data_IF_142477595401
#
_entry.id   IF_142477595401
#
_cell.length_a   1.000
_cell.length_b   1.000
_cell.length_c   1.000
_cell.angle_alpha   90.00
_cell.angle_beta   90.00
_cell.angle_gamma   90.00
#
_symmetry.space_group_name_H-M   'P 1'
#
loop_
_entity.id
_entity.type
_entity.pdbx_description
1 polymer ?
#
# COMPACT_ATOMS: atom_id res chain seq x y z
N UNK A 1 -16.21 -6.91 -18.52
CA UNK A 1 -15.06 -7.61 -20.04
C UNK A 1 -14.21 -8.35 -19.84
N UNK A 2 -13.48 -8.20 -19.17
CA UNK A 2 -12.08 -8.63 -19.01
C UNK A 2 -12.58 -10.46 -18.59
N UNK A 3 -13.38 -11.01 -17.94
CA UNK A 3 -13.99 -12.16 -17.26
C UNK A 3 -14.33 -12.85 -19.23
N UNK A 4 -15.12 -12.45 -19.83
CA UNK A 4 -15.54 -13.04 -21.00
C UNK A 4 -13.87 -13.26 -21.99
N UNK A 5 -13.35 -12.54 -22.18
CA UNK A 5 -11.93 -12.31 -22.52
C UNK A 5 -11.04 -13.14 -21.93
N UNK A 6 -10.90 -13.95 -20.92
CA UNK A 6 -10.36 -14.89 -20.50
C UNK A 6 -11.20 -15.96 -20.65
N UNK A 7 -12.92 -16.05 -20.63
CA UNK A 7 -13.14 -17.44 -20.77
C UNK A 7 -13.11 -17.63 -22.48
N UNK A 8 -12.79 -16.94 -23.51
CA UNK A 8 -12.39 -17.53 -24.74
C UNK A 8 -10.70 -17.83 -24.62
N UNK A 9 -10.05 -17.37 -24.10
CA UNK A 9 -8.61 -17.88 -24.16
C UNK A 9 -8.95 -19.41 -23.22
N UNK A 10 -9.42 -19.64 -22.19
CA UNK A 10 -9.78 -20.98 -21.79
C UNK A 10 -10.70 -21.17 -20.68
N UNK A 11 -11.43 -22.06 -19.84
CA UNK A 11 -12.11 -22.61 -18.90
C UNK A 11 -11.65 -22.11 -17.57
N UNK A 12 -10.43 -22.75 -17.50
CA UNK A 12 -9.14 -22.90 -16.64
C UNK A 12 -8.61 -22.29 -16.14
N UNK A 13 -8.83 -20.48 -16.45
CA UNK A 13 -8.53 -19.14 -15.70
C UNK A 13 -9.74 -18.96 -14.86
N UNK A 14 -10.91 -19.63 -14.83
CA UNK A 14 -11.61 -19.40 -13.93
C UNK A 14 -11.31 -19.14 -11.95
N UNK A 15 -10.42 -20.19 -11.76
CA UNK A 15 -9.78 -20.12 -10.12
C UNK A 15 -9.07 -18.83 -10.28
N UNK A 16 -8.12 -18.43 -11.04
CA UNK A 16 -7.50 -17.07 -11.50
C UNK A 16 -8.14 -16.13 -11.14
N UNK A 17 -9.18 -15.87 -11.97
CA UNK A 17 -10.47 -14.71 -12.01
C UNK A 17 -10.76 -14.21 -10.81
N UNK A 18 -11.31 -15.87 -10.23
CA UNK A 18 -11.83 -15.79 -8.48
C UNK A 18 -11.11 -14.88 -7.54
N UNK A 19 -9.72 -15.10 -7.52
CA UNK A 19 -8.63 -14.43 -6.54
C UNK A 19 -8.51 -13.44 -6.77
N UNK A 20 -8.85 -12.58 -8.49
CA UNK A 20 -8.59 -11.19 -8.73
C UNK A 20 -9.96 -10.76 -7.93
N UNK A 21 -10.95 -11.23 -8.56
CA UNK A 21 -12.42 -11.18 -8.44
C UNK A 21 -12.87 -10.26 -6.87
N UNK A 22 -11.97 -11.98 -5.72
CA UNK A 22 -12.40 -11.66 -4.61
C UNK A 22 -11.48 -10.91 -3.53
N UNK A 23 -10.16 -10.42 -4.04
CA UNK A 23 -9.46 -9.49 -3.57
C UNK A 23 -9.96 -8.05 -3.81
N UNK A 24 -10.55 -7.96 -5.33
CA UNK A 24 -11.03 -6.92 -5.20
C UNK A 24 -12.36 -6.53 -4.83
N UNK A 25 -13.06 -7.01 -3.96
CA UNK A 25 -14.50 -7.02 -3.67
C UNK A 25 -13.96 -5.88 -2.20
N UNK A 26 -12.99 -6.18 -1.40
CA UNK A 26 -12.81 -5.81 0.02
C UNK A 26 -12.54 -4.31 -0.28
N UNK A 27 -11.96 -3.34 1.00
CA UNK A 27 -10.63 -2.14 1.17
C UNK A 27 -11.56 -1.00 1.24
N UNK A 28 -10.95 -0.19 1.80
CA UNK A 28 -11.59 1.43 2.03
C UNK A 28 -11.66 2.15 0.70
N UNK A 29 -10.89 1.78 -0.55
CA UNK A 29 -10.99 2.39 -1.79
C UNK A 29 -10.39 4.10 -1.79
N UNK A 30 -9.32 3.99 -0.38
CA UNK A 30 -8.97 5.07 -0.64
C UNK A 30 -8.02 6.38 -1.87
N UNK A 31 -7.48 5.19 -2.62
CA UNK A 31 -6.15 5.66 -3.42
C UNK A 31 -7.57 6.56 -4.66
N UNK A 32 -8.94 5.48 -5.24
CA UNK A 32 -10.05 5.93 -6.10
C UNK A 32 -10.50 7.53 -5.26
N UNK A 33 -11.02 7.43 -4.09
CA UNK A 33 -11.20 8.47 -3.31
C UNK A 33 -10.42 9.83 -3.47
N UNK A 34 -9.09 9.38 -2.86
CA UNK A 34 -8.17 10.48 -3.75
C UNK A 34 -8.39 11.12 -4.64
N UNK A 35 -8.15 10.30 -5.73
CA UNK A 35 -7.80 10.67 -7.25
C UNK A 35 -9.33 11.63 -7.72
N UNK A 36 -10.50 10.96 -7.20
CA UNK A 36 -11.41 11.38 -7.29
C UNK A 36 -12.06 12.78 -6.97
N UNK A 37 -11.23 13.34 -5.54
CA UNK A 37 -11.53 14.51 -4.44
C UNK A 37 -10.54 15.22 -4.94
N UNK A 38 -9.35 14.61 -5.78
CA UNK A 38 -8.24 15.49 -6.36
C UNK A 38 -9.24 16.33 -7.53
N UNK A 39 -9.98 15.87 -8.38
CA UNK A 39 -10.94 15.99 -9.52
C UNK A 39 -11.71 16.88 -8.95
N UNK A 40 -12.35 16.77 -8.47
CA UNK A 40 -13.58 17.31 -7.82
C UNK A 40 -12.85 18.96 -7.15
N UNK A 41 -11.91 18.45 -6.18
CA UNK A 41 -11.38 19.69 -5.75
C UNK A 41 -10.65 20.94 -6.32
N UNK A 42 -10.41 20.77 -7.72
CA UNK A 42 -10.10 21.56 -8.93
C UNK A 42 -11.32 22.43 -9.84
N UNK A 43 -12.20 21.70 -9.23
CA UNK A 43 -13.44 21.97 -9.90
C UNK A 43 -13.98 21.92 -11.43
N UNK A 44 -13.78 20.56 -11.29
CA UNK A 44 -13.89 19.87 -12.19
C UNK A 44 -15.41 19.15 -11.97
N UNK A 45 -16.31 18.90 -12.68
CA UNK A 45 -17.63 18.27 -12.89
C UNK A 45 -17.44 16.87 -11.93
N UNK A 46 -18.71 16.86 -11.46
CA UNK A 46 -19.16 14.97 -10.97
C UNK A 46 -19.28 14.04 -12.64
N UNK A 47 -18.31 12.96 -13.34
CA UNK A 47 -18.61 12.31 -14.08
C UNK A 47 -18.14 10.59 -13.80
N UNK A 48 -19.22 10.38 -14.29
CA UNK A 48 -18.71 8.49 -14.55
C UNK A 48 -17.38 8.17 -15.07
N UNK A 49 -16.81 8.96 -15.93
CA UNK A 49 -15.44 8.79 -16.58
C UNK A 49 -14.28 9.07 -15.26
N UNK A 50 -14.15 9.87 -15.01
CA UNK A 50 -13.25 9.91 -13.45
C UNK A 50 -13.37 9.16 -12.31
N UNK A 51 -14.68 8.64 -12.28
CA UNK A 51 -14.96 7.09 -11.31
C UNK A 51 -14.05 6.18 -12.02
N UNK A 52 -14.36 6.19 -13.52
CA UNK A 52 -13.63 4.99 -14.10
C UNK A 52 -12.10 4.87 -14.36
N UNK A 53 -11.40 6.14 -14.10
CA UNK A 53 -10.57 6.59 -14.30
C UNK A 53 -9.48 6.46 -12.94
N UNK A 54 -10.61 6.74 -11.77
CA UNK A 54 -9.91 6.56 -10.70
C UNK A 54 -9.79 5.19 -9.99
N UNK A 55 -10.87 4.56 -10.70
CA UNK A 55 -10.83 2.72 -10.28
C UNK A 55 -9.84 1.63 -10.62
N UNK A 56 -9.37 2.71 -11.68
CA UNK A 56 -7.95 1.89 -12.52
C UNK A 56 -6.98 1.50 -11.19
N UNK A 57 -6.91 2.45 -10.06
CA UNK A 57 -5.68 2.39 -9.16
C UNK A 57 -6.38 1.44 -8.22
N UNK A 58 -7.63 0.30 -8.11
CA UNK A 58 -7.53 -0.19 -7.26
C UNK A 58 -7.30 -1.98 -8.08
N UNK A 59 -7.39 -1.70 -9.55
CA UNK A 59 -6.16 -2.54 -10.15
C UNK A 59 -5.45 -2.74 -10.07
N UNK A 60 -4.55 -1.35 -9.95
CA UNK A 60 -3.23 -1.16 -9.62
C UNK A 60 -2.89 -1.72 -8.21
N UNK A 61 -3.70 -1.60 -7.11
CA UNK A 61 -3.70 -2.20 -5.73
C UNK A 61 -3.66 -3.47 -5.76
N UNK A 62 -4.62 -4.22 -6.91
CA UNK A 62 -4.27 -5.79 -6.71
C UNK A 62 -3.63 -6.16 -7.35
N UNK A 63 -2.55 -5.69 -7.98
CA UNK A 63 -1.42 -5.73 -8.55
C UNK A 63 -0.44 -5.78 -7.53
N UNK A 64 -0.21 -4.74 -7.13
CA UNK A 64 0.62 -4.89 -5.97
C UNK A 64 0.63 -5.23 -4.87
N UNK A 65 -0.74 -5.79 -4.59
CA UNK A 65 -0.93 -6.88 -3.35
C UNK A 65 -0.57 -8.34 -3.27
N UNK A 66 -0.80 -8.84 -5.19
CA UNK A 66 -0.90 -9.86 -5.43
C UNK A 66 0.74 -10.19 -5.16
N UNK A 67 1.70 -9.77 -6.14
CA UNK A 67 3.03 -9.19 -5.94
C UNK A 67 3.71 -9.19 -4.81
N UNK A 68 3.40 -8.40 -3.86
CA UNK A 68 3.95 -8.32 -2.52
C UNK A 68 3.52 -9.49 -1.89
N UNK A 69 2.53 -10.11 -1.68
CA UNK A 69 2.27 -11.08 -0.93
C UNK A 69 2.93 -12.36 -1.44
N UNK A 70 3.63 -12.35 -2.60
CA UNK A 70 4.66 -13.27 -3.17
C UNK A 70 6.06 -12.89 -2.75
N UNK A 71 6.51 -11.52 -2.82
CA UNK A 71 7.80 -11.02 -1.90
C UNK A 71 7.62 -11.67 -0.48
N UNK A 72 6.72 -11.31 -0.06
CA UNK A 72 6.87 -11.55 2.02
C UNK A 72 6.44 -12.89 2.24
N UNK A 73 6.21 -13.75 1.45
CA UNK A 73 5.33 -15.37 1.29
C UNK A 73 4.50 -14.60 2.63
N UNK A 74 3.56 -13.78 2.34
CA UNK A 74 2.50 -13.73 3.15
C UNK A 74 1.35 -14.75 3.14
N UNK A 75 0.99 -15.74 3.81
CA UNK A 75 0.25 -16.58 3.86
C UNK A 75 -1.51 -16.02 3.59
N UNK A 76 -1.72 -14.53 4.33
CA UNK A 76 -3.12 -14.85 4.22
C UNK A 76 -3.33 -12.75 4.14
N UNK A 77 -4.75 -12.91 3.03
CA UNK A 77 -5.01 -11.43 2.78
C UNK A 77 -6.24 -10.90 3.04
N UNK A 78 -6.68 -10.00 4.01
CA UNK A 78 -8.26 -9.68 4.10
C UNK A 78 -8.17 -11.12 4.38
N UNK A 79 -8.75 -11.65 5.36
CA UNK A 79 -8.45 -13.13 6.56
C UNK A 79 -9.15 -13.99 5.19
N UNK A 80 -8.39 -14.16 3.73
CA UNK A 80 -8.59 -15.11 2.96
C UNK A 80 -6.75 -15.44 2.66
N UNK A 81 -7.11 -16.96 2.38
CA UNK A 81 -5.08 -17.26 1.85
C UNK A 81 -4.84 -16.36 0.81
N UNK A 82 -3.45 -16.20 0.84
CA UNK A 82 -3.08 -15.19 -0.27
C UNK A 82 -3.22 -16.17 -1.69
N UNK A 83 -2.73 -15.29 -2.25
CA UNK A 83 -3.30 -15.81 -3.97
C UNK A 83 -2.57 -16.84 -4.30
N UNK A 84 -1.11 -16.96 -4.05
CA UNK A 84 0.25 -18.15 -4.28
C UNK A 84 -0.70 -19.30 -3.78
N UNK A 85 -0.60 -19.30 -2.32
CA UNK A 85 -1.49 -20.15 -1.41
C UNK A 85 -2.53 -20.84 -1.78
N UNK A 86 -3.63 -20.48 -2.27
CA UNK A 86 -4.84 -21.05 -2.98
C UNK A 86 -4.53 -21.65 -3.74
N UNK A 87 -3.80 -21.06 -5.16
CA UNK A 87 -3.49 -21.60 -6.34
C UNK A 87 -2.52 -22.88 -5.90
N UNK A 88 -1.62 -22.78 -4.55
CA UNK A 88 -1.05 -24.07 -4.78
C UNK A 88 -1.98 -25.01 -3.86
N UNK A 89 -3.09 -25.00 -3.21
CA UNK A 89 -3.87 -25.50 -2.38
C UNK A 89 -4.71 -26.42 -3.58
N UNK A 90 -5.13 -25.35 -4.49
CA UNK A 90 -5.42 -25.86 -5.95
C UNK A 90 -5.22 -27.07 -6.75
N UNK A 91 -3.85 -26.79 -7.07
CA UNK A 91 -2.97 -27.50 -7.30
C UNK A 91 -3.03 -29.17 -6.67
N UNK A 92 -2.57 -29.12 -5.16
CA UNK A 92 -2.81 -30.20 -4.33
C UNK A 92 -4.10 -31.10 -4.42
N UNK A 93 -4.99 -30.11 -4.61
CA UNK A 93 -6.26 -30.68 -4.47
C UNK A 93 -6.89 -31.28 -5.48
N UNK A 94 -6.19 -31.14 -6.88
CA UNK A 94 -6.41 -32.01 -8.29
C UNK A 94 -5.62 -32.89 -8.44
N UNK A 95 -4.24 -32.52 -7.61
CA UNK A 95 -3.17 -33.84 -7.45
C UNK A 95 -2.87 -33.82 -8.91
N UNK A 96 -2.64 -32.75 -9.56
CA UNK A 96 -1.66 -32.04 -10.95
C UNK A 96 0.05 -32.63 -10.10
N UNK A 97 0.59 -32.74 -11.37
CA UNK A 97 2.02 -33.46 -11.52
C UNK A 97 2.62 -31.84 -10.87
N UNK A 98 4.07 -32.13 -10.34
CA UNK A 98 4.76 -31.24 -10.98
C UNK A 98 4.88 -30.62 -9.35
N UNK A 99 5.30 -29.93 -8.84
CA UNK A 99 5.62 -28.58 -7.47
C UNK A 99 4.34 -27.73 -7.64
N UNK A 100 3.05 -27.70 -6.39
CA UNK A 100 2.56 -26.44 -5.99
C UNK A 100 2.42 -25.34 -5.96
N UNK A 101 3.78 -25.26 -5.11
CA UNK A 101 4.07 -23.97 -4.00
C UNK A 101 4.73 -23.13 -5.76
N UNK A 102 5.70 -23.44 -6.74
CA UNK A 102 6.14 -23.01 -7.65
C UNK A 102 4.69 -22.80 -8.73
N UNK A 103 3.80 -23.87 -8.89
CA UNK A 103 2.66 -23.67 -9.67
C UNK A 103 2.09 -22.60 -8.85
N UNK A 104 1.74 -22.29 -7.49
CA UNK A 104 0.89 -21.19 -7.01
C UNK A 104 1.80 -19.74 -6.90
N UNK A 105 3.03 -19.62 -6.82
CA UNK A 105 3.68 -18.19 -6.81
C UNK A 105 4.03 -18.04 -8.68
N UNK A 106 4.00 -18.82 -9.32
CA UNK A 106 3.70 -18.50 -11.08
C UNK A 106 2.05 -17.83 -11.52
N UNK A 107 1.20 -18.98 -10.54
CA UNK A 107 -0.18 -17.92 -10.89
C UNK A 107 -0.32 -16.91 -9.96
N UNK A 108 0.17 -16.40 -9.30
CA UNK A 108 -0.18 -15.21 -8.82
C UNK A 108 0.62 -14.38 -9.21
N UNK A 109 2.01 -14.29 -9.98
CA UNK A 109 2.55 -13.41 -10.73
C UNK A 109 1.82 -12.91 -11.84
N UNK A 110 1.53 -13.81 -12.42
CA UNK A 110 0.64 -13.70 -13.93
C UNK A 110 -0.45 -12.70 -13.66
N UNK A 111 -1.47 -13.10 -12.41
CA UNK A 111 -2.71 -12.25 -11.73
C UNK A 111 -2.21 -11.06 -11.72
N UNK A 112 -1.16 -10.52 -10.66
CA UNK A 112 -0.46 -9.26 -10.58
C UNK A 112 -0.55 -8.43 -12.66
N UNK A 113 0.05 -9.47 -13.18
CA UNK A 113 0.43 -8.73 -14.65
C UNK A 113 -0.77 -8.36 -15.54
N UNK A 114 -1.76 -9.42 -15.36
CA UNK A 114 -2.85 -8.86 -15.79
C UNK A 114 -3.61 -7.27 -14.92
N UNK A 115 -3.70 -7.70 -13.30
CA UNK A 115 -4.38 -6.47 -13.14
C UNK A 115 -2.97 -5.02 -13.13
N UNK A 116 -1.93 -4.98 -13.45
CA UNK A 116 -1.18 -3.59 -14.13
C UNK A 116 -1.86 -3.83 -15.76
N UNK A 117 -2.21 -4.64 -16.40
CA UNK A 117 -2.41 -4.54 -17.59
C UNK A 117 -3.54 -4.10 -17.80
N UNK A 118 -4.65 -4.43 -17.10
CA UNK A 118 -6.11 -4.21 -16.79
C UNK A 118 -6.23 -2.49 -16.10
N UNK A 119 -5.34 -2.31 -15.43
CA UNK A 119 -4.88 -1.01 -14.67
C UNK A 119 -4.95 -0.07 -16.15
N UNK A 120 -4.38 -0.33 -16.82
CA UNK A 120 -3.38 0.82 -17.61
C UNK A 120 -4.44 0.91 -18.69
N UNK A 121 -5.31 -0.32 -19.02
CA UNK A 121 -6.41 -0.30 -20.28
C UNK A 121 -7.59 0.39 -19.41
N UNK A 122 -7.82 0.56 -17.72
CA UNK A 122 -9.31 1.06 -17.38
C UNK A 122 -8.81 2.40 -18.18
N UNK A 123 -8.00 2.81 -17.01
CA UNK A 123 -7.23 4.01 -17.11
C UNK A 123 -7.67 5.07 -18.30
N UNK A 124 -6.87 4.27 -19.30
CA UNK A 124 -6.99 4.97 -20.76
C UNK A 124 -8.34 4.33 -22.13
N UNK A 125 -9.32 3.72 -21.09
CA UNK A 125 -10.50 3.54 -21.71
C UNK A 125 -11.86 4.13 -20.71
N UNK A 126 -11.53 5.00 -19.70
CA UNK A 126 -12.09 5.69 -18.70
C UNK A 126 -13.61 6.14 -19.53
N UNK A 127 -13.33 6.39 -20.98
CA UNK A 127 -14.24 7.60 -21.04
C UNK A 127 -13.87 9.00 -21.21
N UNK A 128 -12.87 9.66 -20.38
CA UNK A 128 -12.48 11.28 -20.10
C UNK A 128 -11.91 11.49 -21.67
N UNK A 129 -11.99 12.79 -22.10
CA UNK A 129 -11.55 13.42 -23.37
C UNK A 129 -9.82 12.74 -23.65
N UNK A 130 -9.31 12.55 -24.44
CA UNK A 130 -7.91 12.33 -24.76
C UNK A 130 -6.76 13.64 -24.46
N UNK A 131 -7.33 15.06 -24.49
CA UNK A 131 -6.78 15.82 -23.97
C UNK A 131 -6.71 15.40 -22.75
N UNK A 132 -8.01 15.11 -21.84
CA UNK A 132 -8.13 15.37 -20.25
C UNK A 132 -6.55 14.03 -20.01
N UNK A 133 -7.03 12.95 -20.37
CA UNK A 133 -6.15 11.62 -20.42
C UNK A 133 -4.39 11.96 -20.36
N UNK A 134 -3.99 12.81 -21.19
CA UNK A 134 -2.99 13.40 -21.82
C UNK A 134 -2.30 13.95 -20.80
N UNK A 135 -3.07 14.98 -19.37
CA UNK A 135 -2.57 16.09 -18.69
C UNK A 135 -2.61 14.90 -17.51
N UNK A 136 -3.25 13.83 -17.19
CA UNK A 136 -2.73 13.07 -15.66
C UNK A 136 -1.97 12.45 -16.24
N UNK A 137 -1.54 11.84 -17.20
CA UNK A 137 -0.67 10.48 -17.77
C UNK A 137 0.51 10.63 -17.17
N UNK A 138 1.06 11.29 -17.18
CA UNK A 138 2.83 11.64 -16.88
C UNK A 138 2.44 11.76 -15.31
N UNK A 139 1.98 12.04 -14.38
CA UNK A 139 1.83 11.62 -12.90
C UNK A 139 1.21 10.00 -12.54
N UNK A 140 0.21 9.88 -13.34
CA UNK A 140 0.12 7.84 -13.53
C UNK A 140 1.44 7.52 -13.37
N UNK A 141 1.93 7.54 -14.64
CA UNK A 141 3.15 6.65 -15.29
C UNK A 141 4.30 6.96 -14.23
N UNK A 142 4.66 7.68 -13.48
CA UNK A 142 5.26 8.37 -12.20
C UNK A 142 5.12 7.32 -11.11
N UNK A 143 3.69 7.85 -10.91
CA UNK A 143 3.30 7.03 -9.65
C UNK A 143 3.66 5.27 -9.78
N UNK A 144 3.24 4.92 -10.55
CA UNK A 144 3.83 3.15 -11.01
C UNK A 144 5.50 3.20 -11.20
N UNK A 145 6.41 4.16 -11.52
CA UNK A 145 7.36 3.81 -11.31
C UNK A 145 7.72 4.05 -10.04
N UNK A 146 7.33 5.14 -9.75
CA UNK A 146 8.11 5.24 -8.07
C UNK A 146 7.45 4.55 -6.70
N UNK A 147 6.00 3.39 -7.34
CA UNK A 147 5.69 2.57 -6.53
C UNK A 147 6.77 1.03 -6.84
N UNK A 148 7.06 0.71 -7.93
CA UNK A 148 8.21 -0.19 -8.47
C UNK A 148 9.41 -0.20 -7.42
N UNK A 149 10.15 1.16 -7.60
CA UNK A 149 11.11 1.64 -6.94
C UNK A 149 11.14 1.58 -5.60
N UNK A 150 9.94 1.95 -4.66
CA UNK A 150 10.07 1.94 -3.58
C UNK A 150 9.53 0.51 -3.07
N UNK A 151 9.21 -0.36 -3.55
CA UNK A 151 8.79 -2.04 -3.16
C UNK A 151 10.25 -2.77 -3.10
N UNK A 152 10.86 -2.40 -4.42
CA UNK A 152 12.18 -3.28 -4.62
C UNK A 152 13.22 -2.86 -3.56
N UNK A 153 13.18 -1.19 -2.95
CA UNK A 153 13.85 -0.55 -2.22
C UNK A 153 13.04 -1.13 -0.34
N UNK A 154 12.04 -1.68 -0.61
CA UNK A 154 11.41 -2.62 1.01
C UNK A 154 12.49 -3.78 0.89
N UNK A 155 12.34 -4.76 -0.24
CA UNK A 155 13.03 -5.92 0.13
C UNK A 155 14.40 -5.56 -0.07
N UNK A 156 15.01 -4.39 -0.31
CA UNK A 156 16.37 -4.60 -0.29
C UNK A 156 16.75 -4.19 1.35
N UNK A 157 16.43 -3.95 1.77
CA UNK A 157 16.06 -3.20 3.14
C UNK A 157 16.08 -4.63 4.22
N UNK A 158 15.32 -5.67 3.84
CA UNK A 158 15.46 -6.85 4.57
C UNK A 158 16.77 -7.22 4.31
N UNK A 159 17.90 -7.27 3.68
CA UNK A 159 18.71 -7.88 3.19
C UNK A 159 20.08 -7.20 3.41
N UNK A 160 19.67 -5.89 3.91
CA UNK A 160 21.00 -4.85 4.51
C UNK A 160 21.45 -5.19 5.48
N UNK A 161 22.66 -4.87 5.65
CA UNK A 161 22.75 -5.10 6.94
C UNK A 161 23.48 -3.75 7.86
N UNK A 162 23.54 -3.66 9.26
CA UNK A 162 24.77 -1.75 9.58
C UNK A 162 25.75 -1.54 8.63
N UNK A 163 26.92 -2.97 8.21
CA UNK A 163 27.91 -2.68 7.61
C UNK A 163 27.54 -2.01 6.26
N UNK A 164 26.28 -2.01 5.28
CA UNK A 164 26.38 -1.61 4.03
C UNK A 164 25.87 0.16 4.34
N UNK A 165 26.16 0.28 5.37
CA UNK A 165 26.24 1.92 5.95
C UNK A 165 24.49 2.92 5.20
N UNK A 166 24.17 4.11 5.70
CA UNK A 166 23.18 4.73 5.90
C UNK A 166 22.25 4.42 6.96
N UNK A 167 21.96 5.59 7.77
CA UNK A 167 20.71 5.22 8.81
C UNK A 167 19.70 4.52 8.21
N UNK A 168 19.49 3.48 9.87
CA UNK A 168 18.27 2.93 9.40
C UNK A 168 17.15 3.53 9.15
N UNK A 169 16.78 4.48 10.05
CA UNK A 169 15.52 5.41 10.03
C UNK A 169 15.19 6.03 8.60
N UNK A 170 16.43 6.55 8.02
CA UNK A 170 16.52 7.38 7.12
C UNK A 170 15.63 6.24 5.23
N UNK A 171 16.41 5.18 5.64
CA UNK A 171 16.23 4.27 4.62
C UNK A 171 14.61 3.94 4.34
N UNK A 172 14.30 3.07 5.86
CA UNK A 172 12.79 2.88 6.27
C UNK A 172 11.96 3.97 5.46
N UNK A 173 12.30 5.25 6.11
CA UNK A 173 11.96 6.89 5.65
C UNK A 173 11.30 6.61 4.20
N UNK A 174 12.35 6.71 3.18
CA UNK A 174 12.37 6.55 2.00
C UNK A 174 11.94 5.22 1.36
N UNK A 175 11.52 4.17 2.40
CA UNK A 175 10.40 3.07 1.77
C UNK A 175 9.44 3.84 1.72
N UNK A 176 8.73 3.98 2.99
CA UNK A 176 7.69 4.56 3.30
C UNK A 176 6.91 5.82 2.62
N UNK A 177 8.08 6.44 2.14
CA UNK A 177 7.81 7.82 1.39
C UNK A 177 7.25 7.35 -0.01
N UNK A 178 8.26 6.08 -0.84
CA UNK A 178 7.53 6.01 -1.96
C UNK A 178 6.38 4.90 -2.28
N UNK A 179 6.86 3.55 -1.26
CA UNK A 179 5.97 2.59 -1.65
C UNK A 179 4.65 2.74 -0.66
N UNK A 180 4.63 3.96 -0.45
CA UNK A 180 3.22 4.15 0.54
C UNK A 180 2.85 5.72 0.22
N UNK A 181 3.19 6.64 1.05
CA UNK A 181 2.65 7.86 1.15
C UNK A 181 2.55 8.36 -0.63
N UNK A 182 3.37 8.30 -1.85
CA UNK A 182 3.24 8.84 -2.95
C UNK A 182 2.17 8.24 -3.16
N UNK A 183 2.30 6.90 -3.23
CA UNK A 183 1.23 5.83 -4.25
C UNK A 183 0.48 5.93 -3.48
N UNK A 184 -0.02 6.21 -2.28
CA UNK A 184 -1.44 5.38 -1.42
C UNK A 184 -2.37 7.02 -1.72
N UNK A 185 -1.81 8.32 -1.55
CA UNK A 185 -2.46 9.42 -0.94
C UNK A 185 -2.18 10.76 -2.23
N UNK A 186 -0.70 10.91 -1.74
CA UNK A 186 -0.22 12.46 -3.05
C UNK A 186 -0.73 11.66 -4.39
N UNK A 187 -0.03 11.17 -5.19
CA UNK A 187 -0.14 10.41 -6.72
C UNK A 187 -1.87 10.62 -6.69
N UNK A 188 -2.43 9.63 -6.30
CA UNK A 188 -3.99 9.67 -6.21
C UNK A 188 -4.56 10.85 -6.48
N UNK A 189 -4.77 11.81 -5.86
CA UNK A 189 -4.95 13.37 -5.39
C UNK A 189 -4.19 14.22 -6.61
N UNK A 190 -3.02 14.30 -6.81
CA UNK A 190 -2.29 14.90 -7.98
C UNK A 190 -2.97 14.22 -9.44
N UNK A 191 -3.08 13.24 -9.74
CA UNK A 191 -3.41 12.59 -10.67
C UNK A 191 -4.89 13.15 -11.37
N UNK A 192 -5.84 12.74 -9.86
CA UNK A 192 -7.16 13.53 -10.19
C UNK A 192 -7.18 15.08 -10.56
N UNK A 193 -6.19 15.77 -9.59
CA UNK A 193 -5.59 17.49 -10.03
C UNK A 193 -5.06 17.52 -11.19
N UNK A 194 -4.46 16.85 -12.01
CA UNK A 194 -3.70 16.90 -13.20
C UNK A 194 -4.81 16.45 -14.28
N UNK A 195 -5.56 15.41 -14.26
CA UNK A 195 -6.50 15.53 -14.69
C UNK A 195 -7.55 16.59 -15.38
N UNK A 196 -8.39 17.08 -14.03
CA UNK A 196 -8.96 18.47 -14.01
C UNK A 196 -8.74 19.44 -14.68
N UNK A 197 -7.12 19.99 -15.02
CA UNK A 197 -6.37 20.89 -15.41
C UNK A 197 -5.84 21.80 -14.05
N UNK A 198 -5.71 21.36 -12.85
CA UNK A 198 -5.61 22.41 -11.67
C UNK A 198 -4.24 22.90 -12.30
N UNK A 199 -4.68 24.56 -11.44
CA UNK A 199 -3.05 25.04 -11.65
C UNK A 199 -1.91 24.40 -10.85
N UNK A 200 -0.30 24.44 -11.22
CA UNK A 200 0.85 24.19 -10.42
C UNK A 200 0.72 24.57 -8.84
N UNK A 201 -0.10 25.68 -8.49
CA UNK A 201 -0.45 25.90 -6.93
C UNK A 201 -1.03 24.86 -6.11
N UNK A 202 -2.14 24.23 -6.80
CA UNK A 202 -3.38 23.57 -6.04
C UNK A 202 -2.52 21.93 -5.99
N UNK A 203 -2.08 21.73 -7.23
CA UNK A 203 -0.95 21.20 -7.10
C UNK A 203 -0.13 20.82 -6.54
N UNK A 204 0.36 21.62 -5.94
CA UNK A 204 1.64 22.22 -5.10
C UNK A 204 0.85 21.78 -3.54
N UNK A 205 -0.70 21.90 -3.47
CA UNK A 205 -1.07 22.21 -2.32
C UNK A 205 -1.57 20.95 -1.95
N UNK A 206 -2.19 19.77 -2.92
CA UNK A 206 -1.91 18.73 -2.79
C UNK A 206 -0.82 17.82 -2.35
N UNK A 207 0.49 18.33 -3.06
CA UNK A 207 1.96 17.60 -2.21
C UNK A 207 1.42 17.98 -0.65
N UNK A 208 1.22 18.80 -0.91
CA UNK A 208 1.74 19.36 0.55
C UNK A 208 0.59 18.91 1.83
N UNK A 209 -0.38 18.23 1.24
CA UNK A 209 -1.26 17.83 1.96
C UNK A 209 -1.20 16.28 2.06
N UNK A 210 -1.14 15.65 0.63
CA UNK A 210 -1.22 14.15 0.73
C UNK A 210 0.43 13.49 0.78
N UNK A 211 1.25 13.69 0.85
CA UNK A 211 2.26 14.00 1.35
C UNK A 211 2.96 13.29 3.02
N UNK A 212 2.49 14.22 3.43
CA UNK A 212 2.71 13.86 5.04
C UNK A 212 1.22 12.69 5.72
N UNK A 213 0.74 13.34 5.11
CA UNK A 213 -0.91 12.23 5.36
C UNK A 213 -0.43 10.41 4.91
N UNK A 214 -0.02 10.95 4.05
CA UNK A 214 0.75 9.18 2.92
C UNK A 214 1.48 8.77 4.22
N UNK A 215 2.43 9.30 4.71
CA UNK A 215 3.88 8.76 5.51
C UNK A 215 2.89 8.40 7.03
N UNK A 216 2.05 8.99 7.58
CA UNK A 216 1.12 8.86 8.42
C UNK A 216 0.38 7.80 8.35
N UNK A 217 -0.48 7.84 7.23
CA UNK A 217 -0.75 6.27 6.72
C UNK A 217 -0.08 4.99 7.08
N UNK A 218 1.12 5.03 5.91
CA UNK A 218 1.83 3.97 6.71
C UNK A 218 2.37 3.50 7.80
N UNK A 219 3.00 4.39 8.83
CA UNK A 219 3.36 4.68 10.22
C UNK A 219 2.50 3.96 10.83
N UNK A 220 0.98 4.70 11.02
CA UNK A 220 -0.28 4.00 11.44
C UNK A 220 -0.23 2.18 10.97
N UNK A 221 0.21 2.33 9.94
CA UNK A 221 0.01 0.31 9.57
C UNK A 221 1.14 -0.35 9.91
N UNK A 222 2.14 0.23 10.03
CA UNK A 222 3.31 -0.80 10.77
C UNK A 222 3.17 -0.57 12.12
N UNK A 223 2.55 0.30 12.82
CA UNK A 223 2.17 0.26 14.59
C UNK A 223 1.12 -1.11 14.20
N UNK A 224 0.03 -0.84 13.50
CA UNK A 224 -0.89 -1.94 13.94
C UNK A 224 -0.54 -3.38 13.57
N UNK A 225 0.76 -3.39 12.42
CA UNK A 225 1.08 -4.67 11.67
C UNK A 225 1.58 -5.16 13.29
N UNK A 226 2.25 -4.58 14.14
CA UNK A 226 3.19 -4.68 15.47
C UNK A 226 2.00 -5.06 16.47
N UNK A 227 1.01 -4.36 16.64
CA UNK A 227 0.04 -3.81 18.08
C UNK A 227 -0.86 -4.12 18.06
N UNK A 228 -1.49 -4.15 16.44
CA UNK A 228 -2.89 -3.92 16.60
C UNK A 228 -3.61 -5.75 16.60
N UNK A 229 -4.89 -5.48 16.85
CA UNK A 229 -5.56 -6.79 16.73
C UNK A 229 -6.27 -7.64 15.48
N UNK A 230 -5.80 -8.83 15.62
CA UNK A 230 -6.23 -9.32 14.42
C UNK A 230 -7.05 -9.43 13.71
N UNK A 231 -8.63 -9.54 14.95
CA UNK A 231 -9.78 -9.26 14.18
C UNK A 231 -10.13 -7.54 13.13
N UNK A 232 -9.13 -7.11 13.69
CA UNK A 232 -9.32 -5.46 12.80
C UNK A 232 -8.20 -5.58 11.97
N UNK A 233 -6.92 -5.95 11.60
CA UNK A 233 -6.00 -5.78 10.83
C UNK A 233 -6.45 -6.92 9.45
N UNK A 234 -6.60 -7.84 9.93
CA UNK A 234 -7.41 -9.43 9.26
C UNK A 234 -5.66 -10.19 8.75
N UNK A 235 -5.04 -9.64 10.12
CA UNK A 235 -3.39 -10.95 9.94
C UNK A 235 -3.33 -10.92 11.18
N UNK A 236 -2.61 -12.05 11.46
CA UNK A 236 -1.56 -12.82 12.95
C UNK A 236 -1.15 -11.31 13.27
N UNK A 237 -1.50 -10.79 15.04
CA UNK A 237 -0.40 -10.10 15.52
C UNK A 237 1.06 -10.06 15.40
N UNK A 238 2.26 -9.35 15.01
CA UNK A 238 3.56 -9.56 15.08
C UNK A 238 3.83 -10.18 13.44
N UNK A 239 2.76 -9.69 12.43
CA UNK A 239 2.98 -10.52 11.04
C UNK A 239 4.36 -9.63 10.40
N UNK A 240 4.48 -8.40 11.16
CA UNK A 240 5.57 -7.69 10.39
C UNK A 240 6.91 -7.50 10.56
N UNK A 241 6.73 -8.34 12.24
CA UNK A 241 8.00 -8.97 12.51
C UNK A 241 8.43 -10.69 12.25
N UNK A 242 7.39 -11.35 11.87
CA UNK A 242 8.03 -12.62 11.24
C UNK A 242 8.58 -12.25 9.69
N UNK A 243 7.72 -11.41 9.10
CA UNK A 243 8.57 -11.08 7.37
C UNK A 243 9.32 -9.96 8.10
N UNK A 244 9.94 -9.86 9.24
CA UNK A 244 11.13 -9.08 9.28
C UNK A 244 11.55 -7.72 8.35
N UNK A 245 9.98 -6.97 8.64
CA UNK A 245 9.66 -5.77 8.07
C UNK A 245 10.84 -4.70 8.59
N UNK A 246 11.41 -4.20 7.94
CA UNK A 246 12.63 -3.10 8.53
C UNK A 246 11.41 -1.79 8.19
N UNK A 247 11.10 -1.78 9.02
CA UNK A 247 9.94 -0.21 9.39
C UNK A 247 10.80 0.94 10.47
N UNK A 248 10.15 2.12 10.54
CA UNK A 248 10.80 3.05 10.99
C UNK A 248 10.42 3.00 12.33
N UNK A 249 9.35 2.24 12.67
CA UNK A 249 9.29 1.71 14.07
C UNK A 249 10.51 0.81 14.44
N UNK A 250 11.00 -0.34 13.92
CA UNK A 250 12.12 -1.42 14.00
C UNK A 250 13.48 -0.52 14.18
N UNK A 251 13.76 0.09 13.07
CA UNK A 251 14.77 1.20 12.79
C UNK A 251 15.03 2.19 13.64
N UNK A 252 13.82 3.12 14.90
CA UNK A 252 14.24 3.65 15.60
C UNK A 252 14.25 3.06 16.95
N UNK A 253 13.72 1.31 17.21
CA UNK A 253 13.90 0.83 18.26
C UNK A 253 15.39 0.40 18.27
N UNK A 254 15.73 -0.12 17.13
CA UNK A 254 17.49 -0.17 16.98
C UNK A 254 18.16 0.62 17.21
N UNK A 255 18.08 2.41 17.25
CA UNK A 255 18.69 3.16 17.39
C UNK A 255 18.55 3.42 19.07
N UNK A 256 17.74 3.10 19.65
CA UNK A 256 17.86 3.62 20.73
C UNK A 256 17.96 2.21 21.89
N UNK A 257 18.23 0.97 21.52
CA UNK A 257 18.38 -0.24 21.91
C UNK A 257 19.74 -0.44 22.70
N UNK A 258 19.65 -0.39 24.01
CA UNK A 258 20.83 -1.37 24.53
C UNK A 258 21.64 -2.48 23.73
N UNK A 259 22.72 -2.89 23.87
CA UNK A 259 23.30 -4.14 22.97
C UNK A 259 22.31 -5.37 23.15
N UNK A 260 21.91 -5.79 24.35
CA UNK A 260 21.16 -6.79 24.79
C UNK A 260 19.77 -6.73 23.52
N UNK A 261 19.55 -5.80 24.21
CA UNK A 261 17.95 -5.35 22.85
C UNK A 261 18.25 -5.39 21.26
N UNK A 262 19.40 -5.19 21.30
CA UNK A 262 19.95 -5.04 19.44
C UNK A 262 19.90 -6.73 19.25
N UNK A 263 20.46 -6.98 19.87
CA UNK A 263 20.98 -8.56 20.09
C UNK A 263 19.62 -9.50 19.81
N UNK A 264 18.51 -9.33 20.46
CA UNK A 264 17.65 -9.98 20.93
C UNK A 264 16.37 -9.74 19.58
N UNK A 265 16.68 -8.51 19.18
CA UNK A 265 15.96 -8.07 17.55
C UNK A 265 16.11 -8.60 16.33
N UNK A 266 17.79 -8.92 16.47
CA UNK A 266 18.61 -9.51 15.21
C UNK A 266 18.53 -10.76 15.53
N UNK A 267 18.19 -11.51 16.44
CA UNK A 267 17.82 -12.88 16.62
C UNK A 267 16.91 -13.04 16.27
N UNK A 268 15.40 -12.59 16.49
CA UNK A 268 14.08 -12.67 16.51
C UNK A 268 13.52 -12.12 15.52
N UNK A 269 13.65 -11.08 14.37
CA UNK A 269 12.86 -9.99 13.55
C UNK A 269 13.19 -10.91 12.08
N UNK A 270 12.59 -11.01 11.76
CA UNK A 270 12.18 -12.23 10.52
C UNK A 270 12.21 -13.40 10.15
N UNK A 271 12.17 -14.01 12.09
CA UNK A 271 11.69 -15.50 12.09
C UNK A 271 10.53 -15.91 11.12
N UNK A 272 10.12 -16.64 10.34
CA UNK A 272 9.02 -17.16 10.05
C UNK A 272 8.37 -18.10 11.29
N UNK A 273 9.26 -18.32 12.01
CA UNK A 273 8.26 -19.44 13.14
C UNK A 273 8.40 -18.86 14.50
N UNK A 274 8.57 -17.47 14.04
CA UNK A 274 8.45 -16.36 15.66
C UNK A 274 7.49 -16.99 16.30
N UNK A 275 7.17 -17.16 17.63
CA UNK A 275 6.28 -17.66 18.47
C UNK A 275 5.84 -16.05 19.40
N UNK A 276 4.86 -16.41 19.96
CA UNK A 276 3.98 -15.07 20.49
C UNK A 276 5.05 -14.79 22.07
N UNK A 277 5.76 -15.80 22.52
CA UNK A 277 6.74 -14.97 23.25
C UNK A 277 7.62 -14.28 22.83
N UNK A 278 8.80 -14.66 21.58
CA UNK A 278 9.17 -13.58 20.73
C UNK A 278 8.27 -12.84 20.39
N UNK A 279 7.07 -12.62 19.98
CA UNK A 279 6.46 -11.60 19.37
C UNK A 279 6.37 -10.52 20.40
N UNK A 280 6.66 -11.23 21.69
CA UNK A 280 5.72 -10.35 22.83
C UNK A 280 7.29 -9.72 23.11
N UNK A 281 8.33 -10.20 22.96
CA UNK A 281 9.82 -9.76 23.25
C UNK A 281 10.04 -8.41 23.05
N UNK A 282 9.73 -8.85 21.23
CA UNK A 282 9.94 -7.70 20.43
C UNK A 282 8.98 -6.50 20.99
N UNK A 283 7.78 -6.53 20.71
CA UNK A 283 7.24 -5.52 21.57
C UNK A 283 7.71 -5.11 22.81
N UNK A 284 7.78 -5.15 23.51
CA UNK A 284 8.45 -5.33 24.38
C UNK A 284 9.60 -4.14 24.53
N UNK A 285 10.69 -4.53 23.65
CA UNK A 285 11.86 -3.96 23.30
C UNK A 285 11.82 -2.51 22.36
N UNK A 286 10.79 -2.58 21.51
CA UNK A 286 9.79 -1.49 20.67
C UNK A 286 9.24 -0.31 21.90
N UNK A 287 8.68 -1.17 23.19
CA UNK A 287 8.20 -0.16 23.97
C UNK A 287 9.04 0.95 25.09
N UNK A 288 9.85 -0.60 25.50
CA UNK A 288 11.15 0.17 26.27
C UNK A 288 12.31 1.65 25.52
N UNK A 289 12.42 1.28 24.42
CA UNK A 289 13.42 1.89 23.81
C UNK A 289 12.73 3.52 23.32
N UNK A 290 11.36 3.34 23.67
CA UNK A 290 10.49 4.47 23.77
C UNK A 290 9.72 5.12 21.95
N UNK A 291 10.36 3.73 20.92
CA UNK A 291 10.08 3.67 19.45
C UNK A 291 8.38 3.89 19.23
N UNK A 292 7.57 3.33 19.91
CA UNK A 292 6.20 3.71 19.49
C UNK A 292 5.71 4.60 20.04
N UNK A 293 6.12 5.20 21.09
CA UNK A 293 6.01 6.59 21.44
C UNK A 293 6.28 7.86 20.71
N UNK A 294 7.60 7.57 20.08
CA UNK A 294 7.88 8.45 18.94
C UNK A 294 6.92 8.13 17.42
N UNK A 295 7.09 7.36 17.27
CA UNK A 295 5.93 6.94 15.65
C UNK A 295 4.76 7.49 16.07
N UNK A 296 4.54 7.50 17.27
CA UNK A 296 3.42 8.25 17.44
C UNK A 296 3.19 9.89 17.47
N UNK A 297 4.16 10.32 17.90
CA UNK A 297 4.49 11.74 18.15
C UNK A 297 4.48 12.21 16.56
N UNK A 298 5.38 11.12 15.64
CA UNK A 298 5.52 11.39 13.73
C UNK A 298 4.24 11.58 13.23
N UNK A 299 3.21 10.32 13.53
CA UNK A 299 2.05 10.50 13.33
C UNK A 299 1.26 11.49 13.41
N UNK A 300 1.45 12.28 14.74
CA UNK A 300 0.49 13.47 14.98
C UNK A 300 0.89 14.02 14.47
N UNK A 301 2.09 15.07 13.85
CA UNK A 301 2.64 16.13 13.51
C UNK A 301 2.57 15.98 12.22
N UNK A 302 2.81 14.50 11.24
CA UNK A 302 2.26 14.70 10.06
C UNK A 302 0.62 15.04 9.66
N UNK A 303 -0.36 14.73 10.34
CA UNK A 303 -1.19 14.74 10.32
C UNK A 303 -1.66 16.27 10.43
N UNK A 304 -1.12 16.81 11.53
CA UNK A 304 -0.67 18.25 11.79
C UNK A 304 -0.66 19.01 10.38
N UNK A 305 0.40 18.61 9.70
CA UNK A 305 1.21 19.22 8.83
C UNK A 305 0.02 18.97 7.89
N UNK A 306 -0.61 17.90 7.41
CA UNK A 306 -1.62 17.86 6.19
C UNK A 306 -3.22 18.36 6.27
N UNK A 307 -3.56 18.66 7.72
CA UNK A 307 -4.23 20.04 8.69
C UNK A 307 -4.33 20.91 8.13
N UNK A 308 -3.08 21.99 8.34
CA UNK A 308 -2.68 22.78 8.02
C UNK A 308 -2.47 23.03 6.74
N UNK A 309 -2.17 22.15 5.62
CA UNK A 309 -1.84 22.51 4.38
C UNK A 309 -3.16 22.99 4.03
N UNK A 310 -4.38 21.76 3.73
CA UNK A 310 -5.79 21.80 3.57
C UNK A 310 -6.44 22.66 4.01
N UNK A 311 -6.58 23.71 5.01
CA UNK A 311 -6.99 24.72 5.36
C UNK A 311 -6.59 25.99 4.72
N UNK A 312 -5.22 25.91 4.07
CA UNK A 312 -4.57 27.04 3.21
C UNK A 312 -4.79 26.81 1.71
N UNK A 313 -5.37 25.65 1.55
CA UNK A 313 -5.51 25.81 0.32
C UNK A 313 -6.68 26.27 -0.68
N UNK A 314 -6.88 25.95 -2.18
CA UNK A 314 -7.77 26.63 -2.78
C UNK A 314 -8.67 25.66 -3.33
N UNK A 315 -8.79 24.21 -2.10
CA UNK A 315 -9.42 23.27 -3.11
C UNK A 315 -10.52 23.90 -2.84
N UNK A 316 -11.63 23.61 -3.82
CA UNK A 316 -13.22 23.69 -4.00
C UNK A 316 -13.69 22.99 -3.00
N UNK A 317 -14.98 23.18 -2.56
CA UNK A 317 -15.84 22.35 -1.95
C UNK A 317 -16.75 21.48 -2.96
N UNK A 318 -17.54 20.70 -2.53
CA UNK A 318 -17.45 20.21 -1.30
C UNK A 318 -15.81 19.09 -1.26
N UNK A 319 -14.80 19.44 -1.88
CA UNK A 319 -13.87 18.16 -1.65
C UNK A 319 -13.23 19.04 -0.53
N UNK A 320 -12.78 19.92 -0.33
CA UNK A 320 -11.96 20.22 0.89
C UNK A 320 -12.58 19.60 2.22
N UNK A 321 -13.95 19.88 2.53
CA UNK A 321 -14.71 19.10 3.66
C UNK A 321 -14.00 17.80 3.20
N UNK A 322 -14.79 17.19 2.65
CA UNK A 322 -14.30 15.63 2.75
C UNK A 322 -13.02 15.21 2.59
N UNK A 323 -11.98 15.46 2.25
CA UNK A 323 -10.68 15.60 2.38
C UNK A 323 -10.35 16.02 3.62
N UNK A 324 -10.89 16.72 4.61
CA UNK A 324 -10.94 16.83 5.45
C UNK A 324 -11.21 15.33 6.53
N UNK A 325 -12.11 14.72 6.32
CA UNK A 325 -12.71 13.76 6.27
C UNK A 325 -11.96 12.09 6.44
N UNK A 326 -11.21 12.06 5.16
CA UNK A 326 -10.47 11.19 4.58
C UNK A 326 -9.06 11.33 5.72
N UNK A 327 -8.53 12.71 6.34
CA UNK A 327 -7.67 12.34 7.05
C UNK A 327 -7.79 11.62 8.73
N UNK A 328 -8.99 11.55 8.87
CA UNK A 328 -9.38 10.77 10.21
C UNK A 328 -9.49 8.90 9.41
N UNK A 329 -10.34 9.08 8.83
CA UNK A 329 -9.86 7.55 7.69
C UNK A 329 -8.84 6.85 7.70
N UNK A 330 -7.84 7.44 6.99
CA UNK A 330 -6.73 7.08 6.82
C UNK A 330 -5.56 6.65 7.98
N UNK A 331 -5.73 7.81 9.24
CA UNK A 331 -5.04 7.92 10.12
C UNK A 331 -5.86 7.20 11.50
N UNK A 332 -6.75 6.23 11.60
CA UNK A 332 -7.49 6.17 12.81
C UNK A 332 -7.17 4.79 12.97
N UNK A 333 -6.87 4.52 14.43
CA UNK A 333 -6.37 3.37 15.42
C UNK A 333 -6.56 2.37 14.60
N UNK A 334 -8.24 2.12 14.15
CA UNK A 334 -8.96 1.01 14.16
C UNK A 334 -8.86 0.63 12.90
N UNK A 335 -9.03 -0.77 11.72
CA UNK A 335 -9.77 -0.64 10.52
C UNK A 335 -10.95 -0.53 10.39
#
# INVERSE_FOLDING_TARGET
MQARRLEDVGPDLGPLLECITDLLRGGKRLRPAFCYWGWRGAGAPDDESIVNAAAALELFQAAALLHDDVMDGSDTRRGLPATHRRMANLHRGNGWTGDGERFGTSAAILAGDLCLSWSDEMFSRSGLPPDTLARGRDVYDLMRTQLMGGQYLDVLEQVLTEADGGGTAERARRVIHFKSAKYTIEHPLLIGGALAGASPDLLAAYSAFGLPLGEAFQLRDDVLGVFGDPAETGKPAGDDLREGKRTVLVALALEAASPAQAASVGQHLGDPHLRADGVAMLRQVITDTGALAAVEGLITDLVAQSRDALAHSDVAEPARGVLADLIHAATARHA
#
